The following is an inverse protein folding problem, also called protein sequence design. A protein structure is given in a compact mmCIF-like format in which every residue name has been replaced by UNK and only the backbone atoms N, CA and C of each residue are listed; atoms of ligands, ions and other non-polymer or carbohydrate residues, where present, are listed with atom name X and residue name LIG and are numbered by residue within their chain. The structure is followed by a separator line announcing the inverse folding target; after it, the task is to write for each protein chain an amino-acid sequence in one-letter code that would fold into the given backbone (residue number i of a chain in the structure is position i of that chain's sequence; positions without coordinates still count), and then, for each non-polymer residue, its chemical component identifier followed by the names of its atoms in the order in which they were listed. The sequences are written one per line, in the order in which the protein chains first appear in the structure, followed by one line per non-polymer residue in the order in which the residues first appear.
data_IF_928512468697
#
_entry.id   IF_928512468697
#
_cell.length_a   1.000
_cell.length_b   1.000
_cell.length_c   1.000
_cell.angle_alpha   90.00
_cell.angle_beta   90.00
_cell.angle_gamma   90.00
#
_symmetry.space_group_name_H-M   'P 1'
#
loop_
_entity.id
_entity.type
_entity.pdbx_description
1 polymer ?
#
# COMPACT_ATOMS: atom_id res chain seq x y z
N UNK A 1 -19.71 -42.75 -10.48
CA UNK A 1 -18.28 -42.55 -9.96
C UNK A 1 -18.44 -40.66 -9.71
N UNK A 2 -17.95 -40.70 -7.95
CA UNK A 2 -17.89 -39.22 -8.01
C UNK A 2 -16.79 -38.57 -8.15
N UNK A 3 -16.51 -38.10 -8.92
CA UNK A 3 -15.30 -37.20 -9.50
C UNK A 3 -14.73 -36.18 -8.18
N UNK A 4 -13.34 -36.28 -7.62
CA UNK A 4 -13.04 -35.64 -6.12
C UNK A 4 -13.12 -33.93 -7.10
N UNK A 5 -13.39 -32.90 -6.47
CA UNK A 5 -13.49 -31.66 -6.88
C UNK A 5 -11.87 -31.82 -6.86
N UNK A 6 -11.08 -30.72 -7.99
CA UNK A 6 -9.88 -30.81 -8.64
C UNK A 6 -9.51 -29.70 -6.86
N UNK A 7 -8.17 -29.93 -6.52
CA UNK A 7 -8.14 -28.79 -5.70
C UNK A 7 -7.82 -27.52 -6.01
N UNK A 8 -8.88 -26.64 -5.45
CA UNK A 8 -8.78 -25.42 -5.82
C UNK A 8 -7.17 -24.52 -5.99
N UNK A 9 -7.18 -24.01 -7.03
CA UNK A 9 -5.38 -23.40 -6.94
C UNK A 9 -5.16 -22.07 -6.04
N UNK A 10 -3.81 -22.51 -5.04
CA UNK A 10 -4.46 -21.37 -4.19
C UNK A 10 -4.26 -20.11 -4.21
N UNK A 11 -4.96 -19.53 -3.92
CA UNK A 11 -5.89 -18.10 -3.70
C UNK A 11 -4.26 -17.03 -3.70
N UNK A 12 -4.04 -16.48 -4.57
CA UNK A 12 -2.82 -15.56 -4.01
C UNK A 12 -3.06 -15.07 -2.65
N UNK A 13 -1.81 -15.14 -1.52
CA UNK A 13 -1.40 -15.15 -0.51
C UNK A 13 -1.91 -13.38 -0.15
N UNK A 14 -3.61 -13.11 0.01
CA UNK A 14 -4.07 -11.46 0.27
C UNK A 14 -2.99 -11.02 1.38
N UNK A 15 -1.97 -10.32 0.86
CA UNK A 15 -1.09 -9.61 2.14
C UNK A 15 -1.85 -8.19 2.41
N UNK A 16 -2.74 -8.67 3.81
CA UNK A 16 -3.11 -7.59 4.56
C UNK A 16 -2.11 -6.27 5.20
N UNK A 17 -2.48 -5.60 5.18
CA UNK A 17 -1.61 -4.03 5.60
C UNK A 17 -2.02 -3.67 6.88
N UNK A 18 -1.47 -3.43 7.39
CA UNK A 18 -2.10 -2.41 8.89
C UNK A 18 -1.50 -1.09 8.54
N UNK A 19 -2.59 -0.37 8.25
CA UNK A 19 -2.73 1.09 7.74
C UNK A 19 -3.08 1.80 8.68
N UNK A 20 -3.59 1.95 10.02
CA UNK A 20 -3.56 2.92 10.74
C UNK A 20 -4.33 2.45 12.08
N UNK A 21 -4.35 3.57 13.22
CA UNK A 21 -4.92 2.94 14.34
C UNK A 21 -5.89 4.11 14.30
N UNK A 22 -6.93 4.20 14.73
CA UNK A 22 -8.13 4.96 15.47
C UNK A 22 -7.93 5.58 17.10
N UNK A 23 -7.53 6.97 16.79
CA UNK A 23 -6.37 7.25 18.20
C UNK A 23 -7.82 7.58 18.79
N UNK A 24 -8.62 8.72 18.26
CA UNK A 24 -9.55 9.53 18.91
C UNK A 24 -10.58 10.30 18.41
N UNK A 25 -11.73 9.96 18.90
CA UNK A 25 -12.94 10.66 17.70
C UNK A 25 -12.85 12.19 18.08
N UNK A 26 -13.09 12.56 16.80
CA UNK A 26 -13.18 14.49 16.57
C UNK A 26 -14.60 15.01 16.02
N UNK A 27 -15.06 15.82 16.99
CA UNK A 27 -15.94 16.58 16.76
C UNK A 27 -17.18 15.69 16.96
N UNK A 28 -18.24 15.96 16.82
CA UNK A 28 -20.00 14.76 16.54
C UNK A 28 -20.17 14.59 15.31
N UNK A 29 -19.74 15.05 14.32
CA UNK A 29 -20.35 13.83 13.22
C UNK A 29 -19.24 12.45 12.87
N UNK A 30 -18.91 11.82 14.03
CA UNK A 30 -18.32 10.89 13.62
C UNK A 30 -16.75 10.51 13.69
N UNK A 31 -16.15 11.30 13.19
CA UNK A 31 -14.94 11.89 12.88
C UNK A 31 -13.90 11.13 14.04
N UNK A 32 -12.95 10.65 13.29
CA UNK A 32 -11.72 9.63 14.17
C UNK A 32 -10.63 10.26 13.81
N UNK A 33 -9.43 10.55 14.29
CA UNK A 33 -8.14 10.80 14.20
C UNK A 33 -7.70 10.09 14.33
N UNK A 34 -6.76 9.61 13.00
CA UNK A 34 -5.86 8.92 12.46
C UNK A 34 -4.07 8.79 13.05
N UNK A 35 -3.88 7.66 13.73
CA UNK A 35 -2.19 6.90 13.70
C UNK A 35 -1.85 6.81 12.09
N UNK A 36 -0.82 7.23 11.24
CA UNK A 36 -1.05 6.57 10.27
C UNK A 36 0.52 5.70 10.07
N UNK A 37 0.28 4.35 9.88
CA UNK A 37 1.34 3.57 9.81
C UNK A 37 1.79 3.55 8.31
N UNK A 38 1.42 4.25 6.95
CA UNK A 38 1.65 3.73 5.60
C UNK A 38 2.37 4.96 5.14
N UNK A 39 3.41 4.29 4.66
CA UNK A 39 4.51 5.63 3.69
C UNK A 39 3.47 6.26 2.49
N UNK A 40 2.20 5.61 2.44
CA UNK A 40 1.41 5.77 0.78
C UNK A 40 -0.11 5.97 1.71
N UNK A 41 0.07 6.97 2.21
CA UNK A 41 -1.76 7.48 2.79
C UNK A 41 -2.52 7.99 2.35
N UNK A 42 -2.35 8.85 0.78
CA UNK A 42 -3.11 9.10 0.46
C UNK A 42 -3.43 7.77 -1.40
N UNK A 43 -2.55 6.91 -1.90
CA UNK A 43 -2.81 5.52 -2.09
C UNK A 43 -4.35 4.78 -1.39
N UNK A 44 -3.47 4.62 0.03
CA UNK A 44 -4.28 3.71 0.50
C UNK A 44 -5.93 4.22 1.37
N UNK A 45 -5.61 5.77 1.75
CA UNK A 45 -7.09 6.30 2.24
C UNK A 45 -8.10 6.85 1.16
N UNK A 46 -8.13 6.47 0.15
CA UNK A 46 -8.88 7.31 -0.93
C UNK A 46 -10.58 6.46 -0.74
N UNK A 47 -11.49 7.76 -0.85
CA UNK A 47 -12.88 7.48 -0.33
C UNK A 47 -13.41 6.18 -0.96
N UNK A 48 -14.24 5.28 -0.51
CA UNK A 48 -14.42 3.89 -0.92
C UNK A 48 -13.91 3.05 -0.85
N UNK A 49 -12.74 3.19 -0.08
CA UNK A 49 -12.05 2.07 0.27
C UNK A 49 -12.69 1.38 1.68
N UNK A 50 -12.30 0.33 1.49
CA UNK A 50 -12.84 -0.90 2.89
C UNK A 50 -11.83 -1.52 3.82
N UNK A 51 -11.80 -0.70 4.60
CA UNK A 51 -10.87 -1.56 5.73
C UNK A 51 -11.49 -2.26 7.05
N UNK A 52 -10.76 -3.67 6.80
CA UNK A 52 -10.94 -4.42 8.05
C UNK A 52 -10.46 -3.79 9.66
N UNK A 53 -11.44 -4.42 10.20
CA UNK A 53 -11.18 -3.71 11.80
C UNK A 53 -10.63 -4.44 12.33
N UNK A 54 -9.64 -4.69 13.15
CA UNK A 54 -9.25 -4.95 14.53
C UNK A 54 -9.57 -4.54 15.77
N UNK A 55 -10.40 -5.17 16.29
CA UNK A 55 -10.85 -5.00 17.60
C UNK A 55 -10.73 -6.12 18.64
N UNK A 56 -11.50 -5.96 19.98
CA UNK A 56 -11.44 -7.28 20.84
C UNK A 56 -13.10 -7.95 20.01
N UNK A 57 -13.07 -9.18 21.06
CA UNK A 57 -14.33 -9.73 20.37
C UNK A 57 -15.20 -9.71 21.04
N UNK A 58 -15.26 -9.00 22.11
CA UNK A 58 -16.73 -8.12 22.95
C UNK A 58 -17.38 -6.93 22.05
N UNK A 59 -16.13 -6.36 21.26
CA UNK A 59 -16.72 -4.69 20.66
C UNK A 59 -18.03 -5.67 19.72
N UNK A 60 -18.70 -4.55 19.31
CA UNK A 60 -19.95 -4.65 18.62
C UNK A 60 -19.47 -4.68 16.89
N UNK A 61 -17.97 -3.89 16.90
CA UNK A 61 -17.53 -4.07 15.85
C UNK A 61 -16.70 -5.13 15.12
N UNK A 62 -16.59 -5.77 16.26
CA UNK A 62 -16.09 -7.44 16.04
C UNK A 62 -16.37 -8.13 13.90
N UNK A 63 -15.28 -8.58 13.59
CA UNK A 63 -16.02 -8.73 12.26
C UNK A 63 -16.18 -8.26 11.05
N UNK A 64 -16.49 -6.89 10.98
CA UNK A 64 -17.17 -5.62 10.77
C UNK A 64 -16.07 -4.83 10.01
N UNK A 65 -15.96 -4.29 8.49
CA UNK A 65 -15.33 -3.66 7.73
C UNK A 65 -15.70 -2.07 7.56
N UNK A 66 -14.85 -0.67 7.49
CA UNK A 66 -14.98 0.06 8.05
C UNK A 66 -15.33 0.83 6.08
N UNK A 67 -16.11 1.28 5.15
CA UNK A 67 -15.64 2.14 4.07
C UNK A 67 -15.60 3.55 4.56
N UNK A 68 -14.61 4.31 3.93
CA UNK A 68 -14.06 5.46 3.86
C UNK A 68 -14.91 6.38 3.07
N UNK A 69 -15.21 7.38 3.96
CA UNK A 69 -16.33 8.52 3.30
C UNK A 69 -15.68 9.59 3.02
N UNK A 70 -14.51 10.24 3.56
CA UNK A 70 -13.96 11.12 3.69
C UNK A 70 -12.68 11.55 4.48
N UNK A 71 -11.86 11.90 4.31
CA UNK A 71 -10.47 12.15 5.11
C UNK A 71 -10.30 13.61 4.65
N UNK A 72 -9.48 14.28 5.94
CA UNK A 72 -8.98 15.53 5.68
C UNK A 72 -7.86 15.79 7.25
N UNK A 73 -7.18 16.79 6.69
CA UNK A 73 -6.50 16.96 7.48
C UNK A 73 -6.76 18.51 8.58
N UNK A 74 -6.79 17.86 10.20
CA UNK A 74 -7.50 18.80 11.15
C UNK A 74 -6.16 19.06 11.73
N UNK A 75 -5.70 20.29 12.19
CA UNK A 75 -4.25 20.53 13.12
C UNK A 75 -3.08 19.33 12.76
N UNK A 76 -2.71 19.39 11.60
CA UNK A 76 -1.75 19.08 11.11
C UNK A 76 -2.10 17.51 11.50
N UNK A 77 -3.45 16.84 11.61
CA UNK A 77 -3.70 15.24 12.12
C UNK A 77 -4.50 14.58 10.99
N UNK A 78 -4.52 13.34 10.23
CA UNK A 78 -5.00 13.24 9.61
C UNK A 78 -6.51 13.00 10.16
N UNK A 79 -7.62 13.63 10.10
CA UNK A 79 -9.15 12.61 10.63
C UNK A 79 -10.06 12.03 9.53
N UNK A 80 -10.66 11.14 9.60
CA UNK A 80 -11.71 10.02 8.64
C UNK A 80 -12.84 9.92 9.09
N UNK A 81 -13.88 10.06 8.28
CA UNK A 81 -15.14 9.71 8.36
C UNK A 81 -15.25 8.51 7.35
N UNK A 82 -16.09 7.74 8.24
CA UNK A 82 -16.62 5.95 7.41
C UNK A 82 -18.19 6.67 7.61
N UNK A 83 -18.36 5.28 6.31
CA UNK A 83 -19.84 5.19 6.58
C UNK A 83 -20.47 4.51 7.66
N UNK A 84 -21.87 4.45 8.25
CA UNK A 84 -22.21 4.01 9.52
C UNK A 84 -21.88 4.53 10.70
N UNK A 85 -20.51 5.25 10.58
CA UNK A 85 -20.46 5.90 11.90
C UNK A 85 -20.83 7.60 11.80
N UNK A 86 -21.70 7.99 12.46
CA UNK A 86 -22.62 9.25 11.95
C UNK A 86 -22.55 9.91 13.20
N UNK A 87 -22.04 9.44 14.60
CA UNK A 87 -21.75 10.09 15.68
C UNK A 87 -20.46 9.95 16.75
N UNK A 88 -20.29 10.97 17.41
CA UNK A 88 -19.70 10.85 18.21
C UNK A 88 -19.23 9.25 19.31
N UNK A 89 -20.87 8.68 19.66
CA UNK A 89 -20.77 7.65 20.28
C UNK A 89 -20.18 6.61 19.49
N UNK A 90 -20.53 6.46 18.58
CA UNK A 90 -20.10 5.17 17.31
C UNK A 90 -18.72 5.44 17.10
N UNK A 91 -18.43 6.59 17.22
CA UNK A 91 -16.97 7.21 16.87
C UNK A 91 -15.75 6.84 17.85
N UNK A 92 -16.43 7.14 19.03
CA UNK A 92 -16.04 6.59 20.46
C UNK A 92 -15.65 4.92 20.71
N UNK A 93 -16.39 4.45 20.03
CA UNK A 93 -16.49 2.78 20.12
C UNK A 93 -15.55 2.25 19.65
N UNK A 94 -14.92 2.83 18.65
CA UNK A 94 -14.43 2.15 17.67
C UNK A 94 -12.27 3.05 17.96
N UNK A 95 -12.14 3.92 19.17
CA UNK A 95 -11.42 4.12 19.40
C UNK A 95 -10.32 2.52 19.98
N UNK A 96 -9.03 2.74 19.43
CA UNK A 96 -8.02 2.17 19.70
C UNK A 96 -7.91 0.81 18.36
N UNK A 97 -9.09 0.67 17.16
CA UNK A 97 -8.90 -0.18 16.36
C UNK A 97 -7.83 -0.09 15.42
N UNK A 98 -7.19 -1.06 14.92
CA UNK A 98 -6.77 -1.20 13.89
C UNK A 98 -6.99 -1.45 12.68
N UNK A 99 -6.90 -0.25 11.64
CA UNK A 99 -7.25 -0.61 9.97
C UNK A 99 -6.28 -1.19 9.63
N UNK A 100 -7.17 -2.23 8.64
CA UNK A 100 -5.97 -3.14 7.39
C UNK A 100 -6.76 -3.34 6.51
N UNK A 101 -5.72 -3.03 5.11
CA UNK A 101 -6.47 -3.14 3.89
C UNK A 101 -6.02 -4.30 3.45
N UNK A 102 -6.28 -4.97 2.78
CA UNK A 102 -6.22 -5.63 1.66
C UNK A 102 -4.92 -5.23 0.72
N UNK A 103 -4.15 -5.95 0.93
CA UNK A 103 -2.89 -5.27 -0.46
C UNK A 103 -3.15 -6.39 -1.55
N UNK A 104 -3.64 -5.30 -2.65
CA UNK A 104 -3.83 -6.09 -4.53
C UNK A 104 -1.77 -5.27 -5.12
N UNK A 105 -0.92 -6.43 -4.92
CA UNK A 105 -0.02 -6.22 -5.25
C UNK A 105 -0.25 -5.39 -6.89
N UNK A 106 -0.53 -5.30 -7.08
CA UNK A 106 -1.57 -5.14 -8.56
C UNK A 106 -1.87 -3.53 -8.51
N UNK A 107 -2.19 -2.91 -7.42
CA UNK A 107 -1.94 -1.19 -7.21
C UNK A 107 -0.71 -0.37 -7.20
N UNK A 108 -0.91 -0.29 -7.91
CA UNK A 108 0.56 0.92 -8.75
C UNK A 108 0.21 2.04 -8.07
N UNK A 109 1.33 3.01 -7.40
CA UNK A 109 1.62 3.92 -7.21
C UNK A 109 0.83 4.90 -8.23
N UNK A 110 -0.32 6.44 -7.73
CA UNK A 110 -0.93 6.76 -8.33
C UNK A 110 0.01 7.78 -9.29
N UNK A 111 0.90 7.92 -8.92
CA UNK A 111 2.31 8.69 -9.92
C UNK A 111 2.79 7.87 -10.96
N UNK A 112 2.36 8.55 -12.21
CA UNK A 112 2.61 7.58 -13.60
C UNK A 112 4.07 6.88 -13.77
N UNK A 113 5.53 7.03 -12.68
CA UNK A 113 6.64 6.39 -13.06
C UNK A 113 6.85 6.36 -11.27
N UNK A 114 6.02 6.34 -10.62
CA UNK A 114 6.28 5.40 -9.34
C UNK A 114 6.22 3.74 -8.96
N UNK A 115 7.66 3.66 -8.79
CA UNK A 115 7.07 1.56 -8.84
C UNK A 115 7.39 1.44 -7.23
N UNK A 116 7.02 0.28 -6.77
CA UNK A 116 7.22 -0.24 -5.63
C UNK A 116 8.89 -0.79 -5.48
N UNK A 117 9.79 -0.76 -4.86
CA UNK A 117 11.44 -1.25 -4.31
C UNK A 117 11.73 -2.90 -5.03
N UNK A 118 10.86 -3.17 -4.28
CA UNK A 118 10.73 -4.87 -4.53
C UNK A 118 9.95 -5.29 -5.82
N UNK A 119 9.16 -4.80 -6.48
CA UNK A 119 8.73 -4.75 -8.21
C UNK A 119 10.03 -4.37 -9.23
N UNK A 120 10.97 -4.08 -8.83
CA UNK A 120 12.38 -3.36 -9.76
C UNK A 120 13.71 -4.33 -9.35
N UNK A 121 13.59 -4.60 -7.76
CA UNK A 121 14.66 -5.35 -7.69
C UNK A 121 14.30 -7.13 -8.28
N UNK A 122 15.55 -7.37 -8.97
CA UNK A 122 15.67 -8.77 -9.48
C UNK A 122 14.85 -8.53 -10.99
N UNK A 123 15.29 -6.94 -11.11
CA UNK A 123 14.63 -7.14 -13.14
C UNK A 123 15.73 -6.71 -13.92
N UNK A 124 15.68 -7.48 -15.32
CA UNK A 124 16.97 -7.30 -16.04
C UNK A 124 17.23 -5.79 -16.38
N UNK A 125 17.83 -5.43 -16.60
CA UNK A 125 18.50 -4.39 -17.12
C UNK A 125 18.65 -4.09 -18.44
N UNK A 126 18.42 -3.61 -18.98
CA UNK A 126 18.61 -3.54 -20.62
C UNK A 126 19.16 -2.54 -21.05
N UNK A 127 20.25 -2.40 -22.22
CA UNK A 127 20.38 -1.19 -22.79
C UNK A 127 20.48 -1.84 -24.52
N UNK A 128 20.21 -0.84 -25.02
CA UNK A 128 19.73 -0.77 -26.81
C UNK A 128 19.64 -2.57 -27.05
N UNK A 129 18.65 -3.05 -26.40
CA UNK A 129 17.96 -4.26 -25.93
C UNK A 129 19.38 -5.73 -25.65
N UNK A 130 20.28 -5.10 -25.47
CA UNK A 130 21.24 -6.04 -24.64
C UNK A 130 21.36 -6.21 -23.36
N UNK A 131 20.98 -7.22 -22.55
CA UNK A 131 20.90 -7.18 -21.24
C UNK A 131 22.69 -7.02 -20.62
N UNK A 132 22.64 -5.95 -19.45
CA UNK A 132 23.77 -5.17 -18.80
C UNK A 132 23.82 -5.81 -17.43
N UNK A 133 22.68 -6.36 -16.81
CA UNK A 133 22.97 -6.70 -15.27
C UNK A 133 21.47 -6.55 -14.88
N UNK A 134 21.23 -6.54 -13.42
CA UNK A 134 20.28 -6.99 -12.69
C UNK A 134 20.34 -5.95 -11.97
N UNK A 135 18.59 -5.13 -11.16
CA UNK A 135 17.93 -4.34 -10.42
C UNK A 135 18.74 -5.14 -9.16
N UNK A 136 19.62 -5.03 -8.02
CA UNK A 136 20.16 -4.94 -7.14
C UNK A 136 19.57 -4.36 -6.10
N UNK A 137 18.79 -2.95 -6.06
CA UNK A 137 18.33 -2.64 -4.92
C UNK A 137 18.09 -1.12 -5.54
N UNK A 138 17.26 -0.48 -4.40
CA UNK A 138 17.12 0.89 -4.50
C UNK A 138 17.69 1.93 -3.78
N UNK A 139 17.82 2.66 -3.68
CA UNK A 139 19.01 3.44 -2.92
C UNK A 139 18.06 5.13 -3.14
N UNK A 140 17.23 5.43 -2.06
CA UNK A 140 16.36 6.37 -2.02
C UNK A 140 17.12 7.29 -1.59
N UNK A 141 17.48 8.48 -2.33
CA UNK A 141 18.47 9.59 -2.00
C UNK A 141 17.25 11.58 -2.15
N UNK A 142 18.17 12.22 -0.90
CA UNK A 142 17.05 13.36 -0.72
C UNK A 142 16.87 14.12 -2.24
N UNK A 143 17.51 13.75 -3.19
CA UNK A 143 17.14 14.63 -4.64
C UNK A 143 17.23 13.65 -5.73
N UNK A 144 17.03 12.28 -5.28
CA UNK A 144 16.65 11.61 -6.44
C UNK A 144 17.13 9.98 -5.95
N UNK A 145 16.24 9.17 -6.88
CA UNK A 145 16.80 7.96 -6.31
C UNK A 145 17.19 7.33 -7.66
N UNK A 146 18.27 6.27 -6.83
CA UNK A 146 19.53 5.57 -7.54
C UNK A 146 18.95 3.83 -7.64
N UNK A 147 19.01 3.33 -9.02
CA UNK A 147 19.08 1.66 -8.88
C UNK A 147 20.56 1.16 -8.57
N UNK A 148 20.45 0.27 -8.00
CA UNK A 148 22.05 0.00 -8.10
C UNK A 148 22.11 -1.51 -8.61
N UNK A 149 22.44 -0.99 -9.96
CA UNK A 149 22.71 -2.36 -11.03
C UNK A 149 23.92 -3.37 -10.53
N UNK A 150 23.66 -4.79 -10.07
CA UNK A 150 24.69 -5.88 -10.33
C UNK A 150 25.13 -5.87 -11.72
N UNK A 151 26.55 -5.80 -12.45
CA UNK A 151 26.89 -6.49 -13.72
C UNK A 151 28.20 -7.21 -13.52
N UNK A 152 27.72 -8.54 -13.45
CA UNK A 152 28.94 -9.39 -13.15
C UNK A 152 30.05 -8.62 -11.84
N UNK A 153 29.08 -8.82 -10.81
CA UNK A 153 29.95 -8.40 -9.43
C UNK A 153 30.06 -7.01 -9.20
N UNK A 154 29.90 -6.45 -9.85
CA UNK A 154 30.44 -4.54 -9.64
C UNK A 154 29.02 -4.03 -9.83
N UNK A 155 28.95 -2.88 -8.80
CA UNK A 155 27.69 -2.21 -8.73
C UNK A 155 27.67 -1.28 -9.73
N UNK A 156 26.68 -0.87 -10.29
CA UNK A 156 26.34 -0.16 -11.18
C UNK A 156 25.61 1.39 -10.33
N UNK A 157 25.94 2.34 -10.55
CA UNK A 157 24.52 3.33 -10.16
C UNK A 157 24.34 4.19 -11.22
N UNK A 158 22.98 3.61 -11.33
CA UNK A 158 22.08 4.56 -12.23
C UNK A 158 20.73 5.48 -11.49
N UNK A 159 20.70 6.68 -12.08
CA UNK A 159 19.70 7.90 -11.31
C UNK A 159 18.47 7.51 -12.35
N UNK A 160 17.46 6.78 -11.33
CA UNK A 160 16.10 6.50 -11.40
C UNK A 160 14.95 7.70 -11.93
N UNK A 161 15.77 8.05 -13.37
CA UNK A 161 14.64 8.97 -13.82
C UNK A 161 13.92 8.80 -15.01
N UNK A 162 13.43 9.32 -16.14
CA UNK A 162 12.80 9.04 -17.04
C UNK A 162 13.85 8.83 -18.48
N UNK A 163 14.47 10.40 -17.86
CA UNK A 163 15.78 10.70 -18.84
C UNK A 163 16.90 9.32 -19.08
N UNK A 164 17.10 8.37 -18.02
CA UNK A 164 18.03 7.43 -18.23
C UNK A 164 17.51 6.13 -17.62
N UNK A 165 16.46 6.14 -17.07
CA UNK A 165 15.32 4.73 -17.83
C UNK A 165 13.42 5.02 -18.02
N UNK A 166 13.85 5.28 -19.09
CA UNK A 166 12.52 5.51 -20.24
C UNK A 166 11.64 4.53 -20.47
N UNK A 167 11.33 3.48 -19.69
CA UNK A 167 10.57 2.50 -19.59
C UNK A 167 10.58 1.44 -18.67
N UNK A 168 9.96 0.56 -17.74
CA UNK A 168 10.14 -0.38 -16.72
C UNK A 168 8.27 -1.40 -17.53
N UNK A 169 9.29 -2.74 -17.84
CA UNK A 169 8.20 -3.51 -18.45
C UNK A 169 8.17 -4.99 -17.06
N UNK A 170 7.29 -4.88 -16.04
CA UNK A 170 7.04 -6.01 -15.08
C UNK A 170 6.70 -7.38 -15.74
N UNK A 171 6.03 -6.91 -16.57
CA UNK A 171 6.07 -8.70 -17.53
C UNK A 171 6.33 -9.27 -17.92
N UNK A 172 7.52 -8.37 -18.59
CA UNK A 172 9.06 -9.27 -19.14
C UNK A 172 9.68 -9.06 -18.33
N UNK A 173 9.81 -8.49 -17.44
CA UNK A 173 11.00 -8.23 -15.97
C UNK A 173 12.47 -7.39 -16.80
N UNK A 174 11.87 -6.24 -17.51
CA UNK A 174 12.84 -5.59 -17.89
C UNK A 174 13.07 -4.02 -17.59
N UNK A 175 14.27 -3.40 -17.39
CA UNK A 175 14.23 -2.14 -16.90
C UNK A 175 15.02 -1.54 -18.39
#
# INVERSE_FOLDING_TARGET
MAGAPAPSAPKPEQVELRVARLVKAHGLKGGLKLEVYTDDPELRFKPGNDFRLQVPEDSLWFGQSLRLQSIREVNASPVAFFEGVEDRTQAESLVKAILWIDHDPGLRPTEKDAWFDHELVGLSVHRDGVAIGTVARLEHLPAQDLLVIDRAGAEVLLPFVSAFVPSVDLTSGIV
#
